data_IF_747856447431
#
_entry.id   IF_747856447431
#
_cell.length_a   1.000
_cell.length_b   1.000
_cell.length_c   1.000
_cell.angle_alpha   90.00
_cell.angle_beta   90.00
_cell.angle_gamma   90.00
#
_symmetry.space_group_name_H-M   'P 1'
#
loop_
_entity.id
_entity.type
_entity.pdbx_description
1 polymer ?
#
# COMPACT_ATOMS: atom_id res chain seq x y z
N UNK A 1 6.08 -12.18 -13.50
CA UNK A 1 6.83 -11.72 -12.50
C UNK A 1 5.96 -11.64 -12.21
N UNK A 2 5.77 -11.15 -10.70
CA UNK A 2 4.00 -11.70 -10.04
C UNK A 2 4.23 -9.73 -9.81
N UNK A 3 2.82 -9.47 -9.90
CA UNK A 3 2.36 -7.87 -9.84
C UNK A 3 2.37 -7.71 -8.43
N UNK A 4 2.37 -8.51 -7.40
CA UNK A 4 2.08 -8.24 -6.12
C UNK A 4 3.66 -8.10 -5.60
N UNK A 5 4.50 -8.75 -6.18
CA UNK A 5 6.41 -8.45 -5.43
C UNK A 5 6.70 -7.41 -6.09
N UNK A 6 6.08 -6.61 -7.24
CA UNK A 6 6.64 -5.38 -8.02
C UNK A 6 6.23 -4.56 -6.94
N UNK A 7 4.50 -4.49 -6.89
CA UNK A 7 3.64 -3.42 -5.52
C UNK A 7 4.45 -2.96 -4.45
N UNK A 8 4.91 -4.55 -3.78
CA UNK A 8 5.75 -4.43 -2.86
C UNK A 8 7.13 -3.84 -2.57
N UNK A 9 7.77 -3.97 -3.78
CA UNK A 9 9.34 -3.38 -3.86
C UNK A 9 8.76 -1.55 -4.14
N UNK A 10 7.79 -1.35 -4.59
CA UNK A 10 7.66 0.25 -5.36
C UNK A 10 7.23 1.01 -4.32
N UNK A 11 6.29 0.16 -3.22
CA UNK A 11 5.66 1.43 -2.10
C UNK A 11 6.93 1.04 -0.59
N UNK A 12 7.84 -0.12 -0.59
CA UNK A 12 8.91 -0.05 0.19
C UNK A 12 10.19 1.46 -0.29
N UNK A 13 10.36 1.28 -1.61
CA UNK A 13 11.32 2.09 -2.04
C UNK A 13 10.89 3.85 -2.00
N UNK A 14 9.00 3.92 -2.26
CA UNK A 14 9.19 5.55 -2.09
C UNK A 14 8.73 5.71 -0.67
N UNK A 15 8.56 4.77 -0.10
CA UNK A 15 8.15 4.94 1.44
C UNK A 15 9.74 5.44 2.05
N UNK A 16 10.91 4.50 1.54
CA UNK A 16 11.90 5.27 2.31
C UNK A 16 12.50 6.29 1.79
N UNK A 17 12.13 6.89 0.12
CA UNK A 17 13.14 8.06 -0.30
C UNK A 17 11.87 9.23 0.47
N UNK A 18 10.40 9.05 0.82
CA UNK A 18 9.86 10.17 0.95
C UNK A 18 10.09 10.29 2.95
N UNK A 19 10.51 9.54 2.84
CA UNK A 19 11.04 9.28 4.66
C UNK A 19 12.11 10.15 4.63
N UNK A 20 13.01 10.06 4.00
CA UNK A 20 14.52 10.58 3.63
C UNK A 20 14.41 12.08 3.74
N UNK A 21 13.60 12.23 2.70
CA UNK A 21 13.54 13.30 1.69
C UNK A 21 12.90 14.31 2.68
N UNK A 22 11.68 13.78 3.42
CA UNK A 22 11.03 14.72 4.54
C UNK A 22 11.32 13.82 5.97
N UNK A 23 11.53 14.37 6.75
CA UNK A 23 11.90 14.23 7.97
C UNK A 23 10.44 14.29 8.78
N UNK A 24 9.97 14.96 9.21
CA UNK A 24 8.91 15.47 9.25
C UNK A 24 7.59 14.60 9.33
N UNK A 25 7.27 13.50 7.88
CA UNK A 25 7.02 12.86 7.80
C UNK A 25 7.18 11.43 8.90
N UNK A 26 8.37 11.51 8.72
CA UNK A 26 8.49 10.23 9.87
C UNK A 26 7.96 9.98 11.36
N UNK A 27 7.47 11.29 11.82
CA UNK A 27 6.62 11.05 12.80
C UNK A 27 4.88 11.35 12.88
N UNK A 28 4.91 11.28 11.83
CA UNK A 28 3.11 10.86 11.52
C UNK A 28 3.32 9.60 10.74
N UNK A 29 4.05 9.24 10.17
CA UNK A 29 3.72 7.65 9.88
C UNK A 29 4.96 6.45 10.40
N UNK A 30 4.73 6.86 11.49
CA UNK A 30 5.40 6.09 12.65
C UNK A 30 5.22 4.38 12.37
N UNK A 31 6.41 3.56 12.26
CA UNK A 31 5.75 2.12 12.14
C UNK A 31 5.98 1.69 11.04
N UNK A 32 6.73 2.45 10.03
CA UNK A 32 6.43 1.76 8.59
C UNK A 32 5.15 1.99 7.86
N UNK A 33 4.34 2.37 8.59
CA UNK A 33 2.83 2.41 7.80
C UNK A 33 2.52 4.02 6.50
N UNK A 34 3.92 3.68 5.83
CA UNK A 34 3.50 4.70 4.90
C UNK A 34 2.08 4.93 3.88
N UNK A 35 2.12 3.75 3.54
CA UNK A 35 1.30 3.01 2.43
C UNK A 35 -0.09 1.79 3.06
N UNK A 36 -1.12 1.97 2.60
CA UNK A 36 -1.71 1.18 3.39
C UNK A 36 -1.61 -0.39 2.83
N UNK A 37 -2.22 -1.56 3.31
CA UNK A 37 -1.67 -2.96 3.13
C UNK A 37 -2.04 -3.25 1.61
N UNK A 38 -3.44 -3.09 1.18
CA UNK A 38 -3.95 -3.27 0.30
C UNK A 38 -3.10 -2.51 -1.29
N UNK A 39 -3.22 -4.00 -2.06
CA UNK A 39 -2.97 -2.92 -3.83
C UNK A 39 -4.18 -3.22 -4.66
N UNK A 40 -4.55 -2.44 -5.40
CA UNK A 40 -5.45 -2.59 -6.66
C UNK A 40 -4.62 -3.08 -8.05
N UNK A 41 -4.26 -3.69 -8.67
CA UNK A 41 -4.08 -3.88 -9.54
C UNK A 41 -5.14 -4.73 -11.10
N UNK A 42 -5.17 -3.44 -11.82
CA UNK A 42 -6.43 -3.15 -13.46
C UNK A 42 -5.98 -3.05 -14.46
N UNK A 43 -6.41 -3.75 -15.21
CA UNK A 43 -6.30 -3.22 -16.51
C UNK A 43 -6.60 -2.40 -17.62
N UNK A 44 -5.78 -1.79 -18.38
CA UNK A 44 -6.51 -0.23 -18.90
C UNK A 44 -7.76 -0.73 -19.62
N UNK A 45 -8.51 -0.31 -19.16
CA UNK A 45 -9.88 -0.53 -20.12
C UNK A 45 -11.40 -0.88 -18.92
N UNK A 46 -11.17 -1.63 -17.88
CA UNK A 46 -12.48 -1.50 -16.87
C UNK A 46 -12.02 -1.33 -15.74
N UNK A 47 -11.55 0.14 -15.45
CA UNK A 47 -11.60 1.45 -14.17
C UNK A 47 -12.69 2.11 -14.68
N UNK A 48 -13.27 1.72 -13.62
CA UNK A 48 -14.68 2.96 -13.19
C UNK A 48 -14.35 3.56 -11.72
N UNK A 49 -14.83 4.55 -11.28
CA UNK A 49 -14.89 5.51 -10.06
C UNK A 49 -15.53 4.65 -9.15
N UNK A 50 -16.59 3.91 -9.69
CA UNK A 50 -17.44 2.90 -8.87
C UNK A 50 -16.28 1.78 -7.88
N UNK A 51 -15.61 1.65 -8.30
CA UNK A 51 -14.44 0.00 -8.40
C UNK A 51 -13.48 0.43 -7.51
N UNK A 52 -12.81 1.73 -7.95
CA UNK A 52 -11.94 2.62 -7.42
C UNK A 52 -12.68 2.88 -5.47
N UNK A 53 -13.43 3.36 -5.43
CA UNK A 53 -14.37 3.51 -4.56
C UNK A 53 -14.59 2.29 -3.89
N UNK A 54 -15.21 1.62 -4.13
CA UNK A 54 -15.43 -0.20 -3.64
C UNK A 54 -14.25 -0.46 -2.85
N UNK A 55 -12.53 -0.41 -3.77
CA UNK A 55 -11.57 -1.05 -2.75
C UNK A 55 -11.50 -0.12 -2.44
N UNK A 56 -11.39 1.78 -1.67
CA UNK A 56 -11.52 2.10 -1.07
C UNK A 56 -12.21 2.06 0.36
N UNK A 57 -13.33 1.68 0.39
CA UNK A 57 -14.08 1.79 1.49
C UNK A 57 -14.11 0.36 1.71
N UNK A 58 -13.65 -0.81 1.46
CA UNK A 58 -13.38 -2.14 1.45
C UNK A 58 -12.00 -2.11 2.57
N UNK A 59 -11.42 -1.07 2.59
CA UNK A 59 -9.74 -1.15 2.96
C UNK A 59 -9.69 -0.14 4.42
N UNK A 60 -11.43 0.75 4.13
CA UNK A 60 -11.69 1.69 5.88
C UNK A 60 -12.01 0.67 6.35
N UNK A 61 -10.84 0.44 7.55
CA UNK A 61 -11.44 -0.57 8.74
C UNK A 61 -10.71 -1.29 9.16
N UNK A 62 -9.71 -2.02 8.16
CA UNK A 62 -8.75 -2.93 8.52
C UNK A 62 -7.71 -2.32 9.61
N UNK A 63 -7.82 -3.08 10.91
CA UNK A 63 -6.77 -3.28 12.05
C UNK A 63 -5.65 -3.05 11.35
N UNK A 64 -4.61 -1.58 11.86
CA UNK A 64 -3.57 -1.28 12.06
C UNK A 64 -2.43 -2.76 12.75
N UNK A 65 -2.54 -3.86 12.61
CA UNK A 65 -1.69 -4.86 12.70
C UNK A 65 0.03 -4.76 13.08
N UNK A 66 0.61 -4.66 13.87
CA UNK A 66 1.87 -4.49 13.75
C UNK A 66 2.40 -5.60 13.57
N UNK A 67 1.87 -6.63 12.16
CA UNK A 67 2.71 -7.59 11.35
C UNK A 67 3.60 -6.74 10.71
N UNK A 68 4.93 -6.34 10.61
CA UNK A 68 6.03 -5.68 9.91
C UNK A 68 5.82 -6.53 8.69
N UNK A 69 5.12 -7.56 7.97
CA UNK A 69 5.54 -7.76 6.68
C UNK A 69 4.04 -7.73 5.72
N UNK A 70 4.26 -7.18 4.74
CA UNK A 70 3.22 -7.19 3.98
C UNK A 70 3.29 -9.03 3.12
N UNK A 71 2.15 -9.67 3.95
CA UNK A 71 1.76 -10.77 3.53
C UNK A 71 1.17 -10.84 2.38
N UNK A 72 1.72 -11.54 1.18
CA UNK A 72 1.48 -11.78 -0.03
C UNK A 72 0.39 -13.01 -0.05
N UNK A 73 -1.11 -12.84 0.15
CA UNK A 73 -1.61 -13.58 0.38
C UNK A 73 -1.64 -14.41 -1.32
N UNK A 74 -1.06 -16.02 -1.14
CA UNK A 74 -0.54 -16.67 -2.21
C UNK A 74 0.78 -17.05 -2.21
N UNK A 75 0.73 -18.42 -1.25
CA UNK A 75 1.77 -19.63 -1.65
C UNK A 75 1.09 -20.77 -1.02
#
# INVERSE_FOLDING_TARGET
HDISKIVQWLKGISSRVLLQEFPHLRKKFWGRHFWARGYLAVSTGNITDELIKAYIDEQEGEPVQDDSRFQIDGS
#
